data_IF_359370594320
#
_entry.id   IF_359370594320
#
_cell.length_a   1.000
_cell.length_b   1.000
_cell.length_c   1.000
_cell.angle_alpha   90.00
_cell.angle_beta   90.00
_cell.angle_gamma   90.00
#
_symmetry.space_group_name_H-M   'P 1'
#
loop_
_entity.id
_entity.type
_entity.pdbx_description
1 polymer ?
#
# COMPACT_ATOMS: atom_id res chain seq x y z
N UNK A 1 -18.60 7.49 11.54
CA UNK A 1 -19.42 8.15 11.19
C UNK A 1 -21.00 8.47 11.37
N UNK A 2 -21.45 7.04 12.35
CA UNK A 2 -22.82 7.73 13.33
C UNK A 2 -22.47 8.22 14.33
N UNK A 3 -22.16 8.41 15.34
CA UNK A 3 -21.35 8.91 16.33
C UNK A 3 -21.29 10.59 16.38
N UNK A 4 -20.39 11.20 14.84
CA UNK A 4 -20.21 12.60 14.32
C UNK A 4 -21.36 13.27 13.89
N UNK A 5 -22.10 12.27 12.85
CA UNK A 5 -23.13 12.71 11.75
C UNK A 5 -24.46 12.06 11.77
N UNK A 6 -24.31 10.92 12.68
CA UNK A 6 -25.72 10.46 12.60
C UNK A 6 -26.47 9.71 11.26
N UNK A 7 -25.22 9.55 10.20
CA UNK A 7 -25.69 8.92 9.17
C UNK A 7 -24.08 8.00 8.95
N UNK A 8 -25.10 6.16 8.22
CA UNK A 8 -23.88 5.24 8.30
C UNK A 8 -23.50 5.26 6.71
N UNK A 9 -24.12 6.43 5.71
CA UNK A 9 -22.96 6.35 4.58
C UNK A 9 -22.53 7.55 4.55
N UNK A 10 -21.90 7.85 3.66
CA UNK A 10 -21.73 9.69 3.64
C UNK A 10 -22.97 10.29 2.28
N UNK A 11 -23.71 9.92 2.29
CA UNK A 11 -24.75 10.72 1.32
C UNK A 11 -24.76 11.90 0.83
N UNK A 12 -24.05 12.69 1.42
CA UNK A 12 -23.66 14.43 1.44
C UNK A 12 -22.17 14.81 0.74
N UNK A 13 -21.35 13.75 0.41
CA UNK A 13 -20.36 13.82 -0.09
C UNK A 13 -21.00 14.21 -2.28
N UNK A 14 -20.30 15.40 -2.37
CA UNK A 14 -20.73 15.78 -4.20
C UNK A 14 -20.05 14.85 -4.59
N UNK A 15 -20.79 14.43 -5.85
CA UNK A 15 -20.11 13.58 -6.93
C UNK A 15 -18.59 14.19 -7.25
N UNK A 16 -18.20 14.46 -7.50
CA UNK A 16 -16.72 15.21 -7.84
C UNK A 16 -15.79 14.68 -6.66
N UNK A 17 -15.99 14.88 -4.94
CA UNK A 17 -15.34 14.10 -4.16
C UNK A 17 -15.69 12.74 -3.93
N UNK A 18 -16.54 12.42 -4.41
CA UNK A 18 -17.22 10.67 -4.19
C UNK A 18 -15.84 10.25 -5.28
N UNK A 19 -15.63 11.03 -6.71
CA UNK A 19 -14.87 10.56 -7.72
C UNK A 19 -13.59 10.49 -7.46
N UNK A 20 -13.23 11.60 -6.72
CA UNK A 20 -11.75 11.62 -6.62
C UNK A 20 -11.15 10.17 -5.16
N UNK A 21 -12.13 10.14 -4.49
CA UNK A 21 -12.10 9.58 -3.00
C UNK A 21 -12.30 7.71 -3.68
N UNK A 22 -12.89 7.84 -4.67
CA UNK A 22 -12.75 6.21 -5.01
C UNK A 22 -11.81 6.30 -5.93
N UNK A 23 -11.58 7.43 -6.80
CA UNK A 23 -9.88 6.56 -7.53
C UNK A 23 -9.17 6.55 -6.82
N UNK A 24 -9.02 7.54 -5.60
CA UNK A 24 -7.77 6.99 -4.45
C UNK A 24 -8.00 5.51 -3.77
N UNK A 25 -9.10 5.02 -4.01
CA UNK A 25 -9.28 3.52 -3.01
C UNK A 25 -8.40 3.03 -4.31
N UNK A 26 -8.91 2.56 -5.36
CA UNK A 26 -8.45 2.10 -6.63
C UNK A 26 -7.51 2.24 -6.83
N UNK A 27 -7.04 2.91 -6.76
CA UNK A 27 -4.91 3.77 -6.68
C UNK A 27 -4.39 3.18 -5.41
N UNK A 28 -4.74 3.47 -4.05
CA UNK A 28 -4.09 3.23 -3.38
C UNK A 28 -4.51 1.40 -2.89
N UNK A 29 -5.85 1.21 -2.87
CA UNK A 29 -5.78 0.10 -2.34
C UNK A 29 -5.74 -1.09 -3.67
N UNK A 30 -6.33 -1.02 -4.20
CA UNK A 30 -6.54 -2.18 -5.30
C UNK A 30 -5.33 -2.14 -6.33
N UNK A 31 -4.91 -1.29 -6.62
CA UNK A 31 -3.46 -0.87 -7.36
C UNK A 31 -1.92 -1.26 -6.73
N UNK A 32 -2.09 -0.74 -5.70
CA UNK A 32 -0.55 -0.51 -4.73
C UNK A 32 -0.49 -1.77 -3.53
N UNK A 33 -2.03 -1.92 -3.04
CA UNK A 33 -1.89 -3.67 -2.15
C UNK A 33 -1.86 -4.72 -3.38
N UNK A 34 -2.14 -5.33 -4.19
CA UNK A 34 -1.69 -5.82 -5.58
C UNK A 34 -0.85 -6.35 -6.12
N UNK A 35 0.20 -4.73 -5.86
CA UNK A 35 1.52 -4.95 -6.20
C UNK A 35 2.24 -5.28 -5.20
N UNK A 36 1.83 -4.78 -3.94
CA UNK A 36 2.69 -5.22 -2.71
C UNK A 36 2.61 -6.38 -2.28
N UNK A 37 1.18 -7.48 -2.35
CA UNK A 37 0.98 -9.12 -1.98
C UNK A 37 1.92 -9.60 -3.03
N UNK A 38 1.87 -8.90 -4.63
CA UNK A 38 2.82 -9.64 -5.46
C UNK A 38 4.36 -9.34 -4.96
N UNK A 39 4.76 -8.64 -4.74
CA UNK A 39 6.24 -8.41 -4.00
C UNK A 39 6.04 -9.86 -2.74
N UNK A 40 5.64 -9.11 -1.94
CA UNK A 40 5.70 -10.52 -0.55
C UNK A 40 5.72 -11.89 -1.14
N UNK A 41 5.69 -12.21 -2.55
CA UNK A 41 5.44 -13.71 -3.13
C UNK A 41 6.85 -13.51 -3.32
N UNK A 42 7.19 -12.53 -4.46
CA UNK A 42 8.44 -13.02 -4.77
C UNK A 42 10.11 -12.35 -3.74
N UNK A 43 9.74 -11.77 -2.95
CA UNK A 43 10.52 -10.77 -2.18
C UNK A 43 10.74 -11.29 -0.69
N UNK A 44 9.94 -12.03 -0.59
CA UNK A 44 9.54 -11.78 1.16
C UNK A 44 8.69 -10.55 1.53
N UNK A 45 8.01 -11.26 2.47
CA UNK A 45 7.35 -9.74 3.17
C UNK A 45 8.08 -9.01 4.11
N UNK A 46 9.43 -9.02 4.48
CA UNK A 46 10.39 -8.19 5.45
C UNK A 46 10.58 -7.12 4.07
N UNK A 47 11.35 -7.38 3.07
CA UNK A 47 11.94 -6.89 1.82
C UNK A 47 10.69 -5.78 1.54
N UNK A 48 9.92 -6.38 0.90
CA UNK A 48 8.56 -5.59 0.67
C UNK A 48 8.56 -4.27 1.35
N UNK A 49 7.94 -4.76 2.82
CA UNK A 49 7.77 -3.63 3.74
C UNK A 49 8.67 -2.55 3.95
N UNK A 50 9.86 -2.84 3.97
CA UNK A 50 10.96 -2.29 3.97
C UNK A 50 11.27 -1.10 2.87
N UNK A 51 10.58 -1.79 1.53
CA UNK A 51 10.50 -0.51 0.40
C UNK A 51 9.20 0.13 0.39
N UNK A 52 8.38 -0.64 1.05
CA UNK A 52 6.72 0.47 1.36
C UNK A 52 6.78 1.36 2.33
N UNK A 53 8.11 1.65 3.21
CA UNK A 53 8.51 2.96 3.79
C UNK A 53 8.71 3.82 3.12
N UNK A 54 8.95 3.42 1.67
CA UNK A 54 9.09 4.88 0.59
C UNK A 54 7.94 5.80 0.52
N UNK A 55 6.52 5.04 0.73
CA UNK A 55 5.34 5.50 0.95
C UNK A 55 5.65 6.61 1.31
N UNK A 56 5.95 7.45 2.32
CA UNK A 56 5.71 8.80 2.96
C UNK A 56 6.75 9.70 1.88
N UNK A 57 7.99 9.53 1.94
CA UNK A 57 8.80 10.18 0.54
C UNK A 57 8.15 10.44 -0.81
N UNK A 58 7.27 8.95 -0.91
CA UNK A 58 6.74 9.70 -2.52
C UNK A 58 5.06 10.32 -1.98
N UNK A 59 4.82 10.23 -1.33
CA UNK A 59 3.26 11.25 -0.81
C UNK A 59 3.67 12.39 -0.55
N UNK A 60 5.10 13.12 -0.73
CA UNK A 60 5.87 14.34 -0.42
C UNK A 60 5.69 15.02 -1.44
N UNK A 61 6.22 14.14 -2.41
CA UNK A 61 6.88 14.82 -4.11
C UNK A 61 5.54 14.53 -4.69
N UNK A 62 4.57 13.84 -4.60
CA UNK A 62 3.37 14.16 -4.81
C UNK A 62 2.51 14.69 -4.97
N UNK A 63 2.83 14.92 -3.60
CA UNK A 63 1.65 16.39 -2.86
C UNK A 63 2.47 17.84 -3.67
N UNK A 64 3.55 17.55 -3.29
CA UNK A 64 4.05 18.70 -3.55
C UNK A 64 3.58 19.46 -5.28
N UNK A 65 3.88 18.03 -6.21
CA UNK A 65 3.29 18.00 -7.62
C UNK A 65 2.01 18.75 -8.21
N UNK A 66 1.39 17.80 -7.01
CA UNK A 66 -0.20 17.83 -7.63
C UNK A 66 -1.37 19.37 -6.47
N UNK A 67 -0.39 19.06 -5.42
CA UNK A 67 -1.53 19.93 -4.41
C UNK A 67 -0.29 21.34 -3.93
N UNK A 68 0.68 21.96 -4.61
CA UNK A 68 1.61 22.81 -4.73
C UNK A 68 1.74 22.61 -3.21
N UNK A 69 2.19 21.77 -2.76
CA UNK A 69 2.53 21.60 -1.00
C UNK A 69 4.12 22.28 -0.95
N UNK A 70 4.50 23.34 0.00
CA UNK A 70 5.78 23.85 0.04
C UNK A 70 6.13 22.59 1.16
N UNK A 71 7.18 21.73 0.71
CA UNK A 71 8.14 21.21 1.63
C UNK A 71 8.98 21.70 2.40
N UNK A 72 9.20 21.90 3.31
CA UNK A 72 10.25 22.50 4.41
C UNK A 72 11.49 21.45 4.23
N UNK A 73 12.65 22.50 3.96
CA UNK A 73 14.04 21.93 4.65
C UNK A 73 14.27 20.59 5.48
N UNK A 74 13.27 20.70 6.51
CA UNK A 74 13.23 19.41 7.67
C UNK A 74 12.78 18.04 6.79
N UNK A 75 11.51 18.49 5.64
CA UNK A 75 10.87 17.38 4.93
C UNK A 75 11.83 16.71 4.11
N UNK A 76 12.75 17.58 3.66
CA UNK A 76 14.09 17.05 2.58
C UNK A 76 14.45 16.37 3.30
N UNK A 77 15.20 16.91 4.20
CA UNK A 77 16.15 15.38 5.27
C UNK A 77 15.55 14.94 6.15
N UNK A 78 14.48 14.51 6.27
CA UNK A 78 13.42 13.62 6.68
C UNK A 78 13.43 12.12 5.09
N UNK A 79 13.19 12.83 4.43
CA UNK A 79 13.57 12.16 3.09
C UNK A 79 14.66 11.57 2.55
N UNK A 80 15.75 12.31 2.93
CA UNK A 80 17.25 11.95 2.99
C UNK A 80 17.32 10.47 3.41
N UNK A 81 16.96 10.66 4.85
CA UNK A 81 17.36 9.27 6.02
C UNK A 81 16.81 8.12 5.70
N UNK A 82 15.50 8.60 5.04
CA UNK A 82 14.75 7.58 5.34
C UNK A 82 15.41 6.82 4.31
N UNK A 83 15.48 7.46 2.82
CA UNK A 83 15.88 6.81 1.67
C UNK A 83 17.31 6.25 1.84
N UNK A 84 18.45 6.80 2.63
CA UNK A 84 19.76 6.48 3.01
C UNK A 84 19.65 4.84 3.76
N UNK A 85 18.43 5.04 4.56
CA UNK A 85 18.36 4.35 5.83
C UNK A 85 17.78 2.48 5.02
N UNK A 86 16.81 2.73 4.00
CA UNK A 86 16.08 1.76 2.96
C UNK A 86 16.97 1.10 2.10
N UNK A 87 18.14 1.99 1.52
CA UNK A 87 18.99 1.64 0.67
C UNK A 87 20.25 0.95 1.49
N UNK A 88 20.53 1.54 2.58
CA UNK A 88 21.64 0.54 3.22
C UNK A 88 21.01 -1.07 3.64
N UNK A 89 19.95 -1.37 4.13
CA UNK A 89 19.19 -2.42 4.14
C UNK A 89 18.69 -3.58 3.40
N UNK A 90 18.65 -2.63 1.76
CA UNK A 90 18.29 -3.48 0.85
C UNK A 90 19.68 -3.48 0.11
N UNK A 91 20.58 -3.18 0.00
CA UNK A 91 22.06 -3.11 -0.48
C UNK A 91 22.87 -3.73 0.66
N UNK A 92 22.72 -3.90 2.10
CA UNK A 92 23.09 -5.47 2.65
C UNK A 92 23.01 -6.49 2.34
N UNK A 93 23.93 -6.95 1.55
CA UNK A 93 23.94 -8.33 0.95
C UNK A 93 23.23 -9.52 2.27
N UNK A 94 22.42 -10.34 2.14
CA UNK A 94 22.47 -11.46 3.50
C UNK A 94 23.69 -12.18 2.61
N UNK A 95 24.77 -12.56 3.27
CA UNK A 95 26.01 -13.27 3.40
C UNK A 95 25.33 -15.09 2.99
N UNK A 96 25.45 -15.58 1.99
CA UNK A 96 24.89 -16.71 1.51
C UNK A 96 26.26 -17.07 2.26
N UNK A 97 25.67 -18.47 3.41
CA UNK A 97 26.83 -19.31 3.33
C UNK A 97 27.50 -19.91 2.47
N UNK A 98 28.70 -19.60 2.54
CA UNK A 98 30.31 -20.09 2.16
C UNK A 98 29.91 -21.30 1.26
N UNK A 99 29.86 -21.54 0.52
CA UNK A 99 29.71 -23.08 -0.26
C UNK A 99 31.10 -23.54 -0.80
N UNK A 100 31.44 -24.63 -0.04
CA UNK A 100 32.89 -25.35 -0.41
C UNK A 100 34.17 -25.25 -1.53
N UNK A 101 33.45 -24.20 -2.20
CA UNK A 101 34.17 -23.68 -3.13
C UNK A 101 34.48 -22.33 -3.36
N UNK A 102 34.96 -21.44 -2.48
CA UNK A 102 35.51 -20.31 -2.29
C UNK A 102 34.85 -19.40 -2.94
N UNK A 103 34.28 -19.71 -3.80
CA UNK A 103 33.69 -18.28 -5.13
C UNK A 103 32.76 -18.11 -4.61
N UNK A 104 32.59 -16.81 -4.14
CA UNK A 104 31.76 -15.93 -4.15
C UNK A 104 30.91 -15.85 -5.32
N UNK A 105 29.72 -16.85 -5.84
CA UNK A 105 28.54 -16.44 -6.66
C UNK A 105 28.23 -14.93 -6.17
N UNK A 106 27.88 -13.54 -7.08
CA UNK A 106 27.49 -12.51 -6.32
C UNK A 106 25.96 -12.66 -7.03
N UNK A 107 24.85 -13.49 -6.50
CA UNK A 107 24.18 -13.48 -6.81
C UNK A 107 23.41 -11.95 -5.63
N UNK A 108 22.18 -11.26 -6.80
CA UNK A 108 21.78 -10.41 -6.32
C UNK A 108 20.75 -10.80 -5.63
N UNK A 109 20.65 -10.68 -4.34
CA UNK A 109 19.80 -11.05 -3.38
C UNK A 109 18.43 -11.05 -3.18
N UNK A 110 17.81 -10.00 -4.33
CA UNK A 110 16.41 -10.08 -4.32
C UNK A 110 16.22 -10.08 -5.83
N UNK A 111 14.98 -10.31 -5.92
CA UNK A 111 14.75 -10.28 -7.86
C UNK A 111 14.10 -9.07 -7.78
N UNK A 112 14.71 -8.21 -9.08
CA UNK A 112 14.66 -7.05 -9.46
C UNK A 112 13.17 -6.75 -10.03
N UNK A 113 12.30 -7.92 -10.48
CA UNK A 113 10.87 -7.72 -10.80
C UNK A 113 9.73 -7.36 -9.06
N UNK A 114 10.75 -8.62 -8.78
CA UNK A 114 10.00 -8.39 -6.96
C UNK A 114 10.27 -6.93 -6.01
N UNK A 115 11.56 -6.08 -6.00
CA UNK A 115 11.68 -4.50 -5.85
C UNK A 115 10.77 -3.57 -6.63
N UNK A 116 11.12 -3.70 -7.80
CA UNK A 116 9.50 -2.64 -8.98
C UNK A 116 8.53 -3.19 -8.60
N UNK A 117 7.88 -4.70 -8.32
CA UNK A 117 6.67 -4.56 -7.32
C UNK A 117 6.41 -3.91 -6.38
N UNK A 118 7.25 -3.88 -5.15
CA UNK A 118 7.26 -3.15 -3.79
C UNK A 118 7.16 -1.69 -4.14
N UNK A 119 8.14 -0.91 -4.64
CA UNK A 119 8.56 0.30 -5.24
C UNK A 119 6.96 -0.08 -5.76
N UNK A 120 6.38 -0.69 -6.77
CA UNK A 120 5.17 0.28 -7.46
C UNK A 120 3.81 0.21 -6.42
N UNK A 121 3.81 -0.51 -5.13
CA UNK A 121 2.99 -0.45 -4.30
C UNK A 121 2.97 0.57 -3.35
N UNK A 122 4.38 1.01 -3.03
CA UNK A 122 4.70 2.41 -2.59
C UNK A 122 4.23 3.89 -3.20
N UNK A 123 4.22 3.77 -4.74
CA UNK A 123 4.35 4.85 -5.39
C UNK A 123 2.53 4.79 -5.14
N UNK A 124 1.73 3.68 -5.70
CA UNK A 124 -0.06 3.61 -5.88
C UNK A 124 -0.57 3.55 -4.17
N UNK A 125 0.25 3.84 -3.26
CA UNK A 125 0.04 4.35 -1.76
C UNK A 125 0.16 5.74 -2.02
N UNK A 126 1.56 5.90 -2.31
CA UNK A 126 1.35 7.32 -2.05
C UNK A 126 0.21 8.56 -2.97
N UNK A 127 0.44 7.94 -4.26
CA UNK A 127 -0.45 8.12 -4.62
C UNK A 127 -2.02 8.19 -4.42
N UNK A 128 -2.32 7.72 -3.91
CA UNK A 128 -3.80 7.23 -3.21
C UNK A 128 -3.94 8.42 -2.12
N UNK A 129 -2.83 8.51 -1.06
CA UNK A 129 -2.78 9.27 -0.41
C UNK A 129 -3.18 10.28 -0.80
N UNK A 130 -2.38 10.95 -1.98
CA UNK A 130 -2.54 12.50 -2.63
C UNK A 130 -3.56 12.77 -3.02
N UNK A 131 -4.43 11.62 -3.79
CA UNK A 131 -5.82 11.56 -4.36
C UNK A 131 -6.81 12.15 -3.18
N UNK A 132 -6.86 11.08 -2.05
CA UNK A 132 -7.45 11.32 -1.12
C UNK A 132 -7.54 12.59 -0.11
N UNK A 133 -6.04 13.15 0.03
CA UNK A 133 -6.26 14.52 0.40
C UNK A 133 -6.99 15.71 -0.21
N UNK A 134 -6.61 15.36 -1.55
CA UNK A 134 -7.56 16.48 -2.73
C UNK A 134 -9.04 15.88 -2.87
N UNK A 135 -8.70 14.86 -2.76
CA UNK A 135 -10.74 14.70 -2.77
C UNK A 135 -11.73 14.74 -1.48
N UNK A 136 -10.70 14.32 0.01
CA UNK A 136 -11.52 14.97 1.27
C UNK A 136 -11.21 16.42 1.36
N UNK A 137 -10.80 17.70 1.28
CA UNK A 137 -10.89 18.78 0.97
C UNK A 137 -11.06 18.89 2.76
N UNK A 138 -12.09 19.91 3.32
CA UNK A 138 -12.49 20.30 4.30
C UNK A 138 -13.89 18.65 4.93
N UNK A 139 -13.74 17.62 4.21
CA UNK A 139 -14.85 17.25 4.69
C UNK A 139 -13.87 16.05 5.92
N UNK A 140 -15.34 15.41 6.65
CA UNK A 140 -14.53 14.35 7.71
C UNK A 140 -13.69 13.07 7.02
N UNK A 141 -13.00 12.91 7.68
CA UNK A 141 -12.03 11.99 7.50
C UNK A 141 -12.26 11.03 7.34
N UNK A 142 -13.11 10.53 8.82
CA UNK A 142 -13.50 8.92 8.86
C UNK A 142 -15.05 8.95 7.65
N UNK A 143 -15.76 9.62 7.06
CA UNK A 143 -16.26 9.35 5.68
C UNK A 143 -15.45 9.02 5.02
N UNK A 144 -14.70 10.26 4.62
CA UNK A 144 -13.66 10.15 3.09
C UNK A 144 -12.92 8.92 3.22
N UNK A 145 -12.70 8.01 4.31
CA UNK A 145 -11.91 6.74 4.76
C UNK A 145 -12.84 5.39 4.21
N UNK A 146 -14.84 5.81 4.91
CA UNK A 146 -15.50 5.25 4.37
C UNK A 146 -15.42 4.90 2.73
N UNK A 147 -15.11 5.74 2.06
CA UNK A 147 -15.40 6.08 0.71
C UNK A 147 -14.71 5.09 -0.07
N UNK A 148 -13.26 5.40 0.88
CA UNK A 148 -12.31 5.07 -0.19
C UNK A 148 -12.09 3.17 0.37
N UNK A 149 -12.48 2.92 1.55
CA UNK A 149 -12.68 1.35 1.90
C UNK A 149 -13.52 0.69 0.99
N UNK A 150 -14.44 1.40 1.34
CA UNK A 150 -15.76 0.93 0.13
C UNK A 150 -15.29 0.55 -1.33
N UNK A 151 -14.97 1.23 -1.68
CA UNK A 151 -14.24 1.11 -3.32
C UNK A 151 -13.17 0.51 -3.37
N UNK A 152 -12.16 0.25 -2.26
CA UNK A 152 -11.57 -0.60 -2.45
C UNK A 152 -12.40 -2.19 -2.89
N UNK A 153 -12.74 -2.56 -1.43
CA UNK A 153 -13.71 -3.48 -1.60
C UNK A 153 -14.17 -3.98 -2.78
N UNK A 154 -15.24 -3.22 -3.47
CA UNK A 154 -15.65 -3.11 -4.50
C UNK A 154 -14.45 -3.79 -5.56
N UNK A 155 -13.80 -2.85 -5.47
CA UNK A 155 -12.39 -2.96 -6.60
C UNK A 155 -12.14 -3.91 -6.56
N UNK A 156 -11.78 -4.94 -5.38
CA UNK A 156 -11.06 -6.05 -5.39
C UNK A 156 -12.09 -7.65 -5.93
N UNK A 157 -13.10 -6.98 -5.71
CA UNK A 157 -14.64 -7.94 -6.17
C UNK A 157 -14.67 -7.88 -7.60
N UNK A 158 -14.24 -7.01 -7.59
CA UNK A 158 -14.55 -6.49 -9.31
C UNK A 158 -13.58 -7.71 -10.27
N UNK A 159 -12.16 -7.39 -9.40
CA UNK A 159 -10.49 -8.07 -9.85
C UNK A 159 -11.17 -9.77 -9.85
N UNK A 160 -11.07 -9.86 -8.22
CA UNK A 160 -11.26 -11.36 -8.44
C UNK A 160 -12.67 -12.22 -9.20
N UNK A 161 -13.54 -11.10 -9.69
CA UNK A 161 -14.52 -11.82 -10.48
C UNK A 161 -13.46 -11.98 -12.28
N UNK A 162 -12.83 -10.80 -12.55
CA UNK A 162 -12.52 -10.95 -13.88
C UNK A 162 -11.01 -12.05 -13.72
N UNK A 163 -10.61 -12.38 -12.44
CA UNK A 163 -9.63 -13.79 -12.36
C UNK A 163 -9.81 -14.65 -12.26
N UNK A 164 -11.35 -15.36 -11.99
CA UNK A 164 -12.15 -16.24 -12.65
C UNK A 164 -11.50 -17.38 -10.89
N UNK A 165 -10.94 -16.02 -10.06
CA UNK A 165 -10.55 -17.11 -9.13
C UNK A 165 -11.00 -17.28 -7.27
N UNK A 166 -12.32 -17.09 -7.71
CA UNK A 166 -14.04 -17.58 -6.61
C UNK A 166 -13.35 -18.60 -6.41
N UNK A 167 -13.24 -19.65 -6.63
CA UNK A 167 -13.01 -20.97 -6.28
C UNK A 167 -11.94 -21.24 -5.24
N UNK A 168 -10.60 -20.15 -5.17
CA UNK A 168 -9.75 -19.84 -3.96
C UNK A 168 -9.96 -19.05 -2.98
N UNK A 169 -10.50 -17.76 -3.17
CA UNK A 169 -11.69 -17.26 -2.04
C UNK A 169 -12.25 -18.13 -1.57
N UNK A 170 -13.08 -18.59 -1.41
CA UNK A 170 -13.99 -19.92 -1.26
C UNK A 170 -13.42 -20.50 -0.51
N UNK A 171 -12.59 -21.37 -0.98
CA UNK A 171 -11.52 -22.20 -0.14
C UNK A 171 -10.69 -21.61 0.80
N UNK A 172 -10.19 -20.46 1.05
CA UNK A 172 -9.58 -19.74 1.69
C UNK A 172 -11.08 -18.74 2.88
N UNK A 173 -12.36 -18.48 2.27
CA UNK A 173 -12.98 -18.34 3.31
C UNK A 173 -13.60 -19.75 4.33
N UNK A 174 -13.78 -20.59 3.64
CA UNK A 174 -14.16 -22.23 4.29
C UNK A 174 -12.83 -22.44 5.33
N UNK A 175 -11.40 -21.81 5.22
CA UNK A 175 -10.54 -22.16 6.28
C UNK A 175 -10.40 -21.65 7.45
N UNK A 176 -11.38 -22.49 8.38
CA UNK A 176 -11.26 -21.84 9.74
C UNK A 176 -10.32 -21.24 10.67
N UNK A 177 -9.50 -22.53 10.54
CA UNK A 177 -7.86 -21.69 10.95
C UNK A 177 -7.28 -20.41 11.13
N UNK A 178 -7.50 -20.38 9.39
CA UNK A 178 -6.99 -19.30 8.42
C UNK A 178 -7.50 -18.36 9.31
N UNK A 179 -9.00 -18.19 8.95
CA UNK A 179 -10.02 -17.53 9.49
C UNK A 179 -9.80 -16.89 10.78
N UNK A 180 -9.45 -17.43 11.87
CA UNK A 180 -9.41 -16.66 13.35
C UNK A 180 -8.06 -16.53 13.42
N UNK A 181 -6.88 -16.78 12.90
CA UNK A 181 -6.03 -15.95 13.24
C UNK A 181 -5.85 -14.10 12.09
N UNK A 182 -6.55 -14.56 11.10
CA UNK A 182 -7.01 -12.95 10.64
C UNK A 182 -7.75 -12.95 11.34
N UNK A 183 -8.95 -13.21 12.24
CA UNK A 183 -9.81 -12.34 13.07
C UNK A 183 -9.22 -11.49 14.10
N UNK A 184 -8.25 -12.57 14.92
CA UNK A 184 -7.62 -12.51 16.03
C UNK A 184 -6.37 -11.02 16.13
N UNK A 185 -5.67 -11.46 14.48
CA UNK A 185 -4.60 -10.20 14.31
C UNK A 185 -5.17 -9.26 13.99
N UNK A 186 -6.85 -8.98 13.25
CA UNK A 186 -7.57 -7.81 13.57
C UNK A 186 -7.90 -7.08 14.34
N UNK A 187 -8.18 -7.89 15.41
CA UNK A 187 -8.47 -7.53 16.62
C UNK A 187 -7.27 -6.31 17.69
N UNK A 188 -6.04 -7.40 17.70
CA UNK A 188 -4.89 -7.29 18.20
C UNK A 188 -3.82 -6.29 17.26
N UNK A 189 -4.02 -5.74 15.57
CA UNK A 189 -3.23 -5.10 15.09
C UNK A 189 -4.09 -3.87 14.64
#
# INVERSE_FOLDING_TARGET
TWFSRGSFFPVDAGWERIGWLALSGLVGFVIGDLLLFQAYVVIGARISMLIMALSPPVTALVGWLILDEVLSPMNWLGMAVTLSGISIVVLKRESSPENENGRKKIKSAYSVPGILLAFGGAVGQGVGLVLSKKGMGDYDAFASSQIRVSTGIIGFAILFLFMKRYGRVWAALKNRSAMKRISLGSLFG
#
